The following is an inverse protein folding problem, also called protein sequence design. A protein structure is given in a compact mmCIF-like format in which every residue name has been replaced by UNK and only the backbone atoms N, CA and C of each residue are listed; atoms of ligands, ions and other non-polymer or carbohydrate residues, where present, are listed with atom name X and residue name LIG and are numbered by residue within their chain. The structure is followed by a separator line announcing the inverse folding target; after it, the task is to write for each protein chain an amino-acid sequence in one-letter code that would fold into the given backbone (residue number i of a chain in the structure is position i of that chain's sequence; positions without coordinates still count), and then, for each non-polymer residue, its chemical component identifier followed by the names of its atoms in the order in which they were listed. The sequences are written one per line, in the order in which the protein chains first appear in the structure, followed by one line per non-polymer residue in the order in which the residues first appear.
data_IF_816595092513
#
_entry.id   IF_816595092513
#
_cell.length_a   1.000
_cell.length_b   1.000
_cell.length_c   1.000
_cell.angle_alpha   90.00
_cell.angle_beta   90.00
_cell.angle_gamma   90.00
#
_symmetry.space_group_name_H-M   'P 1'
#
loop_
_entity.id
_entity.type
_entity.pdbx_description
1 polymer ?
#
# COMPACT_ATOMS: atom_id res chain seq x y z
N UNK A 1 -15.73 7.74 -11.57
CA UNK A 1 -14.82 7.66 -10.54
C UNK A 1 -13.02 6.88 -10.41
N UNK A 2 -12.54 7.02 -11.89
CA UNK A 2 -10.91 6.89 -12.20
C UNK A 2 -10.46 8.16 -12.11
N UNK A 3 -10.83 8.82 -12.29
CA UNK A 3 -10.39 10.76 -12.51
C UNK A 3 -9.99 10.66 -10.87
N UNK A 4 -10.63 10.51 -10.10
CA UNK A 4 -10.41 10.43 -8.70
C UNK A 4 -8.82 9.97 -8.37
N UNK A 5 -8.58 8.69 -8.65
CA UNK A 5 -7.06 8.17 -8.88
C UNK A 5 -5.72 9.35 -8.83
N UNK A 6 -6.65 10.42 -9.62
CA UNK A 6 -5.44 11.37 -10.31
C UNK A 6 -5.32 12.33 -9.13
N UNK A 7 -4.03 12.65 -8.85
CA UNK A 7 -3.67 14.07 -7.37
C UNK A 7 -3.25 14.91 -8.58
N UNK A 8 -4.26 16.44 -8.06
CA UNK A 8 -3.54 17.25 -8.79
C UNK A 8 -2.76 17.54 -8.09
N UNK A 9 -1.65 18.07 -9.06
CA UNK A 9 -0.01 18.69 -8.52
C UNK A 9 -0.13 20.05 -9.07
N UNK A 10 -0.64 20.91 -10.16
CA UNK A 10 -0.74 22.33 -10.17
C UNK A 10 -0.46 22.86 -9.10
N UNK A 11 0.59 23.75 -8.63
CA UNK A 11 0.92 24.52 -7.47
C UNK A 11 1.63 23.65 -6.45
N UNK A 12 1.26 21.75 -6.52
CA UNK A 12 2.04 21.47 -5.47
C UNK A 12 2.99 20.70 -5.56
N UNK A 13 3.65 20.69 -6.63
CA UNK A 13 5.12 19.84 -6.85
C UNK A 13 6.55 19.80 -5.62
N UNK A 14 6.24 20.84 -4.96
CA UNK A 14 6.91 20.91 -3.74
C UNK A 14 6.84 19.66 -3.06
N UNK A 15 5.18 19.11 -2.12
CA UNK A 15 5.00 17.88 -1.37
C UNK A 15 5.16 16.89 -2.04
N UNK A 16 4.99 16.79 -3.57
CA UNK A 16 5.18 15.53 -4.22
C UNK A 16 7.02 14.98 -4.30
N UNK A 17 7.46 16.19 -4.39
CA UNK A 17 9.07 16.37 -4.17
C UNK A 17 9.55 15.61 -2.72
N UNK A 18 8.44 16.69 -1.55
CA UNK A 18 9.05 15.95 -0.29
C UNK A 18 8.77 15.04 0.18
N UNK A 19 7.39 14.16 -0.55
CA UNK A 19 7.36 12.51 0.06
C UNK A 19 8.55 12.03 -0.88
N UNK A 20 8.83 12.19 -1.98
CA UNK A 20 10.35 11.57 -1.99
C UNK A 20 11.32 11.30 -0.89
N UNK A 21 11.35 13.08 -0.40
CA UNK A 21 12.63 12.89 -0.15
C UNK A 21 12.54 12.10 1.74
N UNK A 22 10.93 12.24 2.13
CA UNK A 22 10.87 11.50 3.04
C UNK A 22 11.37 9.99 3.37
N UNK A 23 11.55 9.60 2.27
CA UNK A 23 12.17 7.90 2.21
C UNK A 23 13.70 8.50 1.71
N UNK A 24 13.99 9.20 1.25
CA UNK A 24 15.73 9.06 0.37
C UNK A 24 16.46 9.76 2.07
N UNK A 25 15.90 10.45 3.01
CA UNK A 25 16.79 10.98 3.89
C UNK A 25 15.58 10.24 5.38
N UNK A 26 15.61 9.12 5.69
CA UNK A 26 14.89 8.66 6.70
C UNK A 26 15.03 9.44 7.99
N UNK A 27 16.51 10.08 8.11
CA UNK A 27 16.70 10.97 9.48
C UNK A 27 16.73 12.69 9.31
N UNK A 28 16.15 12.54 7.86
CA UNK A 28 15.62 13.94 7.69
C UNK A 28 15.10 15.34 9.18
N UNK A 29 15.78 16.11 9.56
CA UNK A 29 15.66 16.68 10.62
C UNK A 29 14.77 18.20 9.98
N UNK A 30 14.41 17.92 9.03
CA UNK A 30 13.89 19.29 8.24
C UNK A 30 12.22 18.75 8.53
N UNK A 31 11.83 20.44 9.11
CA UNK A 31 10.70 20.54 9.98
C UNK A 31 8.93 20.28 8.99
N UNK A 32 9.12 20.34 7.72
CA UNK A 32 8.13 20.23 6.48
C UNK A 32 8.14 18.62 6.42
N UNK A 33 9.34 17.61 6.37
CA UNK A 33 9.09 16.52 6.31
C UNK A 33 8.74 15.16 7.58
N UNK A 34 9.24 15.92 8.35
CA UNK A 34 9.13 15.78 10.58
C UNK A 34 7.54 15.69 9.96
N UNK A 35 6.48 16.79 9.85
CA UNK A 35 5.87 17.13 9.87
C UNK A 35 4.73 16.10 9.13
N UNK A 36 5.17 16.53 8.11
CA UNK A 36 4.27 15.39 6.84
C UNK A 36 4.45 13.44 7.15
N UNK A 37 5.45 13.16 7.65
CA UNK A 37 5.87 11.88 8.45
C UNK A 37 4.78 11.78 9.49
N UNK A 38 4.46 12.56 10.47
CA UNK A 38 3.40 12.76 11.61
C UNK A 38 2.26 12.83 11.49
N UNK A 39 2.16 13.79 10.08
CA UNK A 39 0.43 13.20 9.58
C UNK A 39 -0.01 12.04 9.20
N UNK A 40 1.55 11.59 8.40
CA UNK A 40 1.09 10.38 7.40
C UNK A 40 0.34 8.72 8.48
N UNK A 41 1.18 9.04 9.91
CA UNK A 41 1.15 8.06 11.09
C UNK A 41 -0.09 8.46 11.45
N UNK A 42 -0.28 9.63 11.99
CA UNK A 42 -1.52 10.48 12.48
C UNK A 42 -3.02 9.90 11.59
N UNK A 43 -2.68 10.05 10.30
CA UNK A 43 -4.11 9.53 9.82
C UNK A 43 -4.64 8.51 9.89
N UNK A 44 -3.49 7.38 9.65
CA UNK A 44 -4.03 6.37 10.45
C UNK A 44 -4.24 5.72 11.51
N UNK A 45 -3.75 6.52 12.74
CA UNK A 45 -3.90 5.89 13.83
C UNK A 45 -5.67 7.12 14.33
N UNK A 46 -6.08 8.36 14.08
CA UNK A 46 -7.34 8.94 14.12
C UNK A 46 -8.53 8.29 12.95
N UNK A 47 -8.37 7.10 12.23
CA UNK A 47 -9.33 6.19 11.92
C UNK A 47 -9.90 5.33 12.62
N UNK A 48 -10.71 6.07 13.42
CA UNK A 48 -11.49 5.12 14.96
C UNK A 48 -12.75 4.71 13.93
N UNK A 49 -12.11 3.60 13.32
CA UNK A 49 -13.31 2.57 13.01
C UNK A 49 -12.94 1.09 13.39
N UNK A 50 -13.69 -0.15 13.12
CA UNK A 50 -13.47 -1.50 13.64
C UNK A 50 -13.22 -1.62 11.92
N UNK A 51 -11.79 -2.87 11.86
CA UNK A 51 -11.30 -3.22 10.51
C UNK A 51 -12.76 -3.94 9.66
N UNK A 52 -12.91 -4.13 8.19
CA UNK A 52 -13.64 -4.71 7.56
C UNK A 52 -13.28 -5.85 8.14
N UNK A 53 -14.26 -6.80 8.36
CA UNK A 53 -14.03 -8.82 8.35
C UNK A 53 -13.99 -9.04 7.28
N UNK A 54 -12.98 -9.74 6.99
CA UNK A 54 -12.66 -10.54 5.83
C UNK A 54 -14.09 -11.61 5.08
N UNK A 55 -14.97 -11.78 6.07
CA UNK A 55 -16.23 -12.93 5.83
C UNK A 55 -16.62 -11.79 5.26
N UNK A 56 -17.05 -10.61 5.25
CA UNK A 56 -18.15 -9.86 4.75
C UNK A 56 -17.48 -9.42 3.14
N UNK A 57 -16.20 -9.58 2.99
CA UNK A 57 -15.75 -9.24 1.79
C UNK A 57 -15.62 -10.77 0.72
N UNK A 58 -15.75 -11.43 1.61
CA UNK A 58 -15.66 -12.90 0.49
C UNK A 58 -16.96 -13.49 0.39
N UNK A 59 -18.02 -12.97 0.44
CA UNK A 59 -19.20 -13.59 0.93
C UNK A 59 -20.22 -11.88 0.52
N UNK A 60 -20.06 -11.75 -0.84
CA UNK A 60 -21.22 -10.18 -1.41
C UNK A 60 -22.36 -10.69 -1.34
N UNK A 61 -23.22 -10.38 0.10
CA UNK A 61 -24.58 -10.04 -0.02
C UNK A 61 -24.96 -8.23 0.09
N UNK A 62 -26.34 -8.28 0.04
CA UNK A 62 -26.35 -6.69 0.42
C UNK A 62 -26.63 -7.00 1.94
N UNK A 63 -26.51 -7.54 2.97
CA UNK A 63 -26.48 -7.32 4.63
C UNK A 63 -25.12 -6.93 4.87
N UNK A 64 -24.03 -8.13 3.76
CA UNK A 64 -22.18 -7.90 4.23
C UNK A 64 -22.19 -6.12 3.85
N UNK A 65 -22.80 -5.90 2.66
CA UNK A 65 -22.57 -4.29 2.17
C UNK A 65 -23.23 -3.26 3.24
N UNK A 66 -24.07 -3.24 4.06
CA UNK A 66 -25.15 -3.10 4.87
C UNK A 66 -24.40 -2.43 5.84
N UNK A 67 -23.68 -4.19 6.44
CA UNK A 67 -22.75 -4.05 7.73
C UNK A 67 -21.39 -3.28 7.56
N UNK A 68 -20.88 -3.42 6.28
CA UNK A 68 -19.36 -2.63 5.69
C UNK A 68 -20.09 -0.70 5.82
N UNK A 69 -21.05 -0.50 5.50
CA UNK A 69 -21.47 0.98 5.49
C UNK A 69 -21.65 1.15 6.98
N UNK A 70 -21.94 0.74 8.32
CA UNK A 70 -22.21 0.71 9.48
C UNK A 70 -20.65 1.22 10.16
N UNK A 71 -19.48 0.36 9.70
CA UNK A 71 -18.60 0.76 10.61
C UNK A 71 -17.73 1.59 9.78
N UNK A 72 -18.00 1.42 8.65
CA UNK A 72 -17.18 2.59 7.68
C UNK A 72 -17.45 4.20 8.25
N UNK A 73 -16.46 5.45 7.99
CA UNK A 73 -16.75 6.69 7.84
C UNK A 73 -17.19 7.84 7.12
N UNK A 74 -17.79 8.23 7.37
CA UNK A 74 -17.91 9.30 5.83
C UNK A 74 -16.63 9.73 5.82
N UNK A 75 -16.31 10.35 4.75
CA UNK A 75 -14.52 10.50 4.19
C UNK A 75 -14.73 11.89 4.17
N UNK A 76 -15.42 12.70 3.53
CA UNK A 76 -15.79 13.67 3.58
C UNK A 76 -15.80 14.97 5.47
N UNK A 77 -16.20 13.79 6.35
CA UNK A 77 -16.84 14.84 7.76
C UNK A 77 -15.15 14.36 8.64
N UNK A 78 -14.70 12.78 8.25
CA UNK A 78 -13.43 12.55 8.52
C UNK A 78 -12.21 13.66 8.01
N UNK A 79 -12.05 13.80 6.51
CA UNK A 79 -11.28 14.90 6.51
C UNK A 79 -11.40 16.31 7.40
N UNK A 80 -12.34 16.89 6.98
CA UNK A 80 -12.75 17.89 7.83
C UNK A 80 -12.24 18.30 9.30
N UNK A 81 -12.41 16.86 10.05
CA UNK A 81 -12.07 17.19 11.25
C UNK A 81 -10.59 17.10 11.55
N UNK A 82 -10.01 16.00 10.43
CA UNK A 82 -8.82 15.89 10.31
C UNK A 82 -7.35 17.01 9.94
N UNK A 83 -8.14 17.95 9.16
CA UNK A 83 -7.89 19.11 8.59
C UNK A 83 -7.90 20.42 9.68
N UNK A 84 -9.10 20.49 10.71
CA UNK A 84 -9.05 21.24 12.09
C UNK A 84 -8.10 20.97 13.21
N UNK A 85 -8.13 19.63 13.33
CA UNK A 85 -6.82 18.98 14.11
C UNK A 85 -5.13 19.36 13.82
N UNK A 86 -5.32 19.21 13.23
CA UNK A 86 -3.52 18.66 12.35
C UNK A 86 -2.71 19.85 11.53
N UNK A 87 -3.77 21.07 11.15
CA UNK A 87 -3.50 22.48 10.49
C UNK A 87 -3.20 22.29 9.07
N UNK A 88 -3.93 20.56 8.42
CA UNK A 88 -3.35 20.20 7.31
C UNK A 88 -3.69 20.74 6.20
N UNK A 89 -4.04 20.58 4.78
CA UNK A 89 -4.83 21.14 3.83
C UNK A 89 -5.61 19.95 3.26
N UNK A 90 -6.21 20.41 2.51
CA UNK A 90 -7.44 19.17 2.05
C UNK A 90 -6.67 18.57 1.05
N UNK A 91 -5.36 18.84 0.31
CA UNK A 91 -4.71 18.03 -0.67
C UNK A 91 -3.66 17.40 -0.50
N UNK A 92 -3.48 18.01 1.24
CA UNK A 92 -1.99 16.85 1.99
C UNK A 92 -2.93 15.54 2.33
N UNK A 93 -3.95 15.59 2.93
CA UNK A 93 -5.17 14.83 3.55
C UNK A 93 -5.36 14.00 2.56
N UNK A 94 -5.58 14.40 1.41
CA UNK A 94 -6.04 13.93 -0.24
C UNK A 94 -4.56 12.79 -0.28
N UNK A 95 -3.70 13.59 -0.85
CA UNK A 95 -2.44 12.24 -1.30
C UNK A 95 -2.09 11.70 -0.11
N UNK A 96 -2.16 12.05 1.54
CA UNK A 96 -1.62 11.12 2.31
C UNK A 96 -3.25 9.65 2.63
N UNK A 97 -4.05 9.81 2.49
CA UNK A 97 -5.26 9.22 2.14
C UNK A 97 -4.82 8.49 0.77
N UNK A 98 -4.45 8.49 -0.44
CA UNK A 98 -4.26 7.94 -1.15
C UNK A 98 -2.91 7.01 -1.08
N UNK A 99 -1.99 7.44 -0.32
CA UNK A 99 -0.88 6.50 0.24
C UNK A 99 -1.36 5.51 0.97
N UNK A 100 -2.33 5.84 2.00
CA UNK A 100 -2.68 4.83 2.78
C UNK A 100 -3.47 3.37 2.21
N UNK A 101 -4.14 4.13 1.30
CA UNK A 101 -5.13 3.46 0.57
C UNK A 101 -4.21 2.45 -0.88
N UNK A 102 -3.43 2.85 -1.49
CA UNK A 102 -2.33 1.65 -2.33
C UNK A 102 -1.58 1.09 -1.14
N UNK A 103 -0.99 1.90 0.25
CA UNK A 103 -0.41 0.46 0.56
C UNK A 103 -1.73 -0.19 1.17
N UNK A 104 -3.06 -0.32 1.37
CA UNK A 104 -4.41 -1.51 1.64
C UNK A 104 -4.28 -0.95 3.19
N UNK A 105 -4.15 -0.02 3.71
CA UNK A 105 -4.43 -0.15 4.93
C UNK A 105 -5.44 0.25 4.91
N UNK A 106 -6.47 1.47 4.04
CA UNK A 106 -7.62 2.03 4.34
C UNK A 106 -8.58 1.03 2.53
N UNK A 107 -9.59 1.22 2.73
CA UNK A 107 -10.22 0.85 1.32
C UNK A 107 -11.67 2.34 1.47
N UNK A 108 -11.99 2.85 0.51
CA UNK A 108 -13.06 3.74 -0.20
C UNK A 108 -13.94 2.96 -0.32
N UNK A 109 -15.22 3.03 -0.36
CA UNK A 109 -16.67 2.80 -0.62
C UNK A 109 -17.44 3.91 -1.18
N UNK A 110 -18.23 3.62 -2.82
CA UNK A 110 -19.40 4.30 -2.79
C UNK A 110 -20.53 3.53 -2.85
N UNK A 111 -21.08 4.25 -1.44
CA UNK A 111 -22.66 3.95 -1.67
C UNK A 111 -23.76 5.00 -1.73
N UNK A 112 -23.99 4.90 -2.70
CA UNK A 112 -25.02 5.68 -3.44
C UNK A 112 -24.17 7.19 -3.49
N UNK A 113 -24.51 7.85 -2.98
CA UNK A 113 -24.22 9.62 -3.22
C UNK A 113 -23.03 9.54 -1.84
N UNK A 114 -22.87 8.99 -1.11
CA UNK A 114 -21.68 9.04 0.16
C UNK A 114 -20.88 8.48 0.11
N UNK A 115 -19.45 8.64 0.48
CA UNK A 115 -17.99 8.55 -0.31
C UNK A 115 -17.83 7.77 2.04
N UNK A 116 -17.51 6.72 1.83
CA UNK A 116 -16.85 5.98 3.22
C UNK A 116 -15.57 5.74 3.20
N UNK A 117 -14.97 5.68 4.54
CA UNK A 117 -13.37 5.01 4.44
C UNK A 117 -13.66 3.71 5.55
N UNK A 118 -12.85 3.29 5.27
CA UNK A 118 -12.87 1.69 6.22
C UNK A 118 -11.38 1.35 6.25
N UNK A 119 -10.98 0.89 7.17
CA UNK A 119 -10.14 0.43 7.86
C UNK A 119 -9.91 -1.20 7.41
N UNK A 120 -8.60 -1.65 7.04
CA UNK A 120 -8.50 -2.63 6.99
C UNK A 120 -7.60 -4.02 8.13
N UNK A 121 -8.09 -5.06 7.94
CA UNK A 121 -7.45 -6.05 8.82
C UNK A 121 -5.45 -5.56 8.81
N UNK A 122 -4.96 -5.18 7.42
CA UNK A 122 -3.24 -5.21 7.49
C UNK A 122 -3.45 -3.45 8.50
N UNK A 123 -4.54 -1.94 8.19
CA UNK A 123 -4.44 -1.07 8.77
C UNK A 123 -4.56 -1.47 9.82
N UNK A 124 -5.52 -1.92 10.58
CA UNK A 124 -5.83 -2.26 11.94
C UNK A 124 -4.26 -3.07 12.64
N UNK A 125 -3.26 -3.69 12.09
CA UNK A 125 -2.31 -4.14 12.42
C UNK A 125 -1.42 -3.14 13.06
N UNK A 126 -1.20 -2.56 11.90
CA UNK A 126 -0.14 -1.74 11.49
C UNK A 126 -0.44 -0.04 12.25
N UNK A 127 -1.65 -0.13 12.66
CA UNK A 127 -2.38 1.05 13.31
C UNK A 127 -1.38 0.50 14.93
N UNK A 128 -2.05 -0.72 15.52
CA UNK A 128 -1.76 -0.67 16.39
C UNK A 128 -0.47 -0.95 17.10
N UNK A 129 0.52 -1.53 16.00
CA UNK A 129 2.03 -1.40 16.20
C UNK A 129 2.82 -0.09 16.23
N UNK A 130 2.09 0.42 15.42
CA UNK A 130 2.80 2.10 15.43
C UNK A 130 2.13 2.99 16.50
N UNK A 131 1.08 2.46 17.37
CA UNK A 131 0.62 2.90 18.70
C UNK A 131 1.31 2.62 19.96
N UNK A 132 2.19 1.76 19.87
CA UNK A 132 3.00 0.85 20.66
C UNK A 132 4.45 2.10 20.90
N UNK A 133 4.37 3.15 20.35
CA UNK A 133 4.84 4.46 20.13
C UNK A 133 6.80 4.04 19.93
N UNK A 134 7.31 2.65 19.95
CA UNK A 134 8.81 2.12 19.91
C UNK A 134 8.49 2.51 18.33
N UNK A 135 8.26 3.09 17.42
CA UNK A 135 8.32 2.69 15.68
C UNK A 135 8.06 4.35 15.28
N UNK A 136 9.60 5.05 14.78
CA UNK A 136 8.74 6.47 14.46
C UNK A 136 9.68 6.17 12.72
N UNK A 137 9.13 5.01 12.30
CA UNK A 137 10.05 4.68 10.89
C UNK A 137 9.08 4.39 10.00
N UNK A 138 9.03 5.50 8.56
CA UNK A 138 8.31 5.25 7.67
C UNK A 138 8.34 3.94 7.01
N UNK A 139 9.48 3.54 7.08
CA UNK A 139 9.66 1.83 6.45
C UNK A 139 8.52 0.96 6.95
N UNK A 140 8.02 1.55 8.24
CA UNK A 140 6.97 0.57 8.87
C UNK A 140 5.59 0.87 8.27
N UNK A 141 4.88 1.48 7.25
CA UNK A 141 4.25 1.75 6.54
C UNK A 141 4.31 1.46 5.21
N UNK A 142 5.27 0.93 4.78
CA UNK A 142 5.27 0.29 3.70
C UNK A 142 5.84 -0.92 3.23
N UNK A 143 6.69 -1.68 4.10
CA UNK A 143 7.24 -3.05 4.37
C UNK A 143 6.21 -3.82 4.61
N UNK A 144 5.20 -3.97 5.22
CA UNK A 144 3.50 -4.74 5.29
C UNK A 144 2.90 -4.72 4.17
N UNK A 145 2.54 -3.85 3.52
CA UNK A 145 2.16 -3.75 2.22
C UNK A 145 2.99 -4.37 1.06
N UNK A 146 3.88 -4.68 1.07
CA UNK A 146 4.44 -5.02 -0.25
C UNK A 146 4.37 -7.02 -0.32
N UNK A 147 3.85 -7.43 1.34
CA UNK A 147 3.49 -8.95 0.95
C UNK A 147 2.32 -9.39 0.64
N UNK A 148 1.03 -8.66 0.97
CA UNK A 148 -0.12 -8.62 -0.12
C UNK A 148 -0.37 -8.00 -1.33
N UNK A 149 -1.06 -8.67 -1.63
CA UNK A 149 -2.30 -8.53 -2.37
C UNK A 149 -2.42 -6.53 -2.78
N UNK A 150 -1.58 -5.64 -2.59
CA UNK A 150 -1.81 -4.32 -2.71
C UNK A 150 -1.20 -3.75 -4.11
N UNK A 151 -1.58 -2.50 -4.37
CA UNK A 151 -0.86 -1.61 -5.15
C UNK A 151 0.39 -1.43 -5.19
N UNK A 152 0.60 -1.21 -3.71
CA UNK A 152 2.29 -1.24 -3.22
C UNK A 152 3.21 -1.81 -3.91
N UNK A 153 2.66 -3.52 -3.22
CA UNK A 153 3.12 -4.75 -3.94
C UNK A 153 3.61 -4.70 -5.51
N UNK A 154 2.77 -4.65 -6.49
CA UNK A 154 2.52 -4.91 -7.75
C UNK A 154 3.12 -3.42 -8.15
N UNK A 155 3.39 -2.29 -8.13
CA UNK A 155 4.46 -1.33 -8.30
C UNK A 155 5.64 -1.72 -7.69
N UNK A 156 5.78 -2.04 -6.86
CA UNK A 156 7.61 -2.72 -5.98
C UNK A 156 7.74 -3.45 -7.06
N UNK A 157 6.78 -4.22 -7.35
CA UNK A 157 7.64 -5.68 -8.00
C UNK A 157 8.20 -5.05 -9.76
N UNK A 158 7.17 -4.60 -10.31
CA UNK A 158 7.38 -3.85 -11.44
C UNK A 158 8.36 -2.71 -11.46
N UNK A 159 8.22 -2.57 -10.64
CA UNK A 159 9.91 -1.27 -10.15
C UNK A 159 11.14 -2.24 -10.07
N UNK A 160 10.79 -2.81 -9.61
CA UNK A 160 12.89 -3.86 -9.68
C UNK A 160 12.74 -4.45 -10.43
N UNK A 161 11.95 -4.86 -11.65
CA UNK A 161 12.11 -5.74 -12.81
C UNK A 161 12.52 -4.88 -14.09
N UNK A 162 12.12 -3.33 -13.83
CA UNK A 162 12.09 -2.64 -14.84
C UNK A 162 12.48 -1.47 -14.99
N UNK A 163 13.06 -0.78 -13.27
CA UNK A 163 13.49 0.64 -13.15
C UNK A 163 11.92 1.76 -12.94
N UNK A 164 12.64 2.86 -13.66
CA UNK A 164 11.09 3.27 -14.00
C UNK A 164 10.68 3.84 -15.08
N UNK A 165 10.72 3.21 -15.88
CA UNK A 165 10.37 2.98 -17.24
C UNK A 165 8.74 2.31 -17.17
N UNK A 166 7.85 3.88 -17.04
CA UNK A 166 6.25 3.36 -16.94
C UNK A 166 5.62 2.95 -18.47
N UNK A 167 6.70 3.21 -19.69
CA UNK A 167 6.05 2.40 -20.28
C UNK A 167 6.31 0.85 -20.74
N UNK A 168 7.69 0.20 -20.39
CA UNK A 168 7.63 -1.10 -20.20
C UNK A 168 6.93 -1.43 -18.97
N UNK A 169 6.59 -0.73 -17.90
CA UNK A 169 5.24 -1.55 -16.71
C UNK A 169 4.31 -1.22 -17.49
N UNK A 170 3.61 -0.53 -18.01
CA UNK A 170 2.20 -0.64 -18.96
C UNK A 170 2.55 -1.86 -20.14
N UNK A 171 3.65 -2.13 -20.56
CA UNK A 171 3.68 -3.01 -21.55
C UNK A 171 3.33 -4.48 -20.99
N UNK A 172 4.09 -4.73 -20.13
CA UNK A 172 4.60 -6.00 -19.20
C UNK A 172 3.37 -5.94 -17.84
N UNK A 173 2.92 -5.00 -17.59
CA UNK A 173 1.35 -5.19 -17.04
C UNK A 173 0.37 -5.67 -17.84
N UNK A 174 0.33 -5.01 -18.66
CA UNK A 174 -0.83 -5.37 -19.99
C UNK A 174 -0.85 -6.89 -20.35
N UNK A 175 0.16 -7.19 -20.62
CA UNK A 175 0.97 -8.89 -21.04
C UNK A 175 0.23 -9.47 -19.72
N UNK A 176 0.70 -9.22 -19.29
CA UNK A 176 0.63 -10.47 -17.04
C UNK A 176 -0.55 -10.10 -17.34
N UNK A 177 -1.52 -9.48 -17.65
CA UNK A 177 -3.13 -9.04 -17.29
C UNK A 177 -3.75 -9.75 -18.53
N UNK A 178 -3.27 -10.07 -19.51
CA UNK A 178 -4.19 -10.39 -20.47
C UNK A 178 -3.77 -12.13 -21.18
N UNK A 179 -2.51 -12.17 -20.47
CA UNK A 179 -2.25 -13.57 -20.34
C UNK A 179 -2.90 -14.21 -19.45
N UNK A 180 -3.62 -13.89 -18.41
CA UNK A 180 -4.00 -14.58 -17.54
C UNK A 180 -2.69 -14.69 -15.98
N UNK A 181 -1.73 -14.06 -16.23
CA UNK A 181 -1.13 -14.43 -15.48
C UNK A 181 -1.00 -13.71 -13.79
N UNK A 182 -2.10 -12.53 -13.96
CA UNK A 182 -2.16 -11.91 -12.71
C UNK A 182 -3.03 -12.22 -12.19
N UNK A 183 -3.89 -13.57 -11.86
CA UNK A 183 -4.63 -14.05 -11.08
C UNK A 183 -5.01 -13.43 -9.84
N UNK A 184 -5.87 -12.94 -9.20
CA UNK A 184 -6.82 -12.63 -8.10
C UNK A 184 -6.06 -10.96 -7.87
N UNK A 185 -5.08 -10.19 -8.81
CA UNK A 185 -4.84 -9.07 -8.16
C UNK A 185 -4.77 -8.05 -9.96
N UNK A 186 -5.80 -8.47 -10.68
CA UNK A 186 -6.54 -7.75 -11.47
C UNK A 186 -7.17 -6.39 -11.55
N UNK A 187 -8.06 -6.18 -10.54
CA UNK A 187 -8.42 -5.47 -10.13
C UNK A 187 -7.41 -4.25 -10.03
N UNK A 188 -5.92 -4.91 -9.66
CA UNK A 188 -4.54 -3.92 -8.76
C UNK A 188 -4.40 -3.26 -9.81
N UNK A 189 -3.83 -4.32 -11.27
CA UNK A 189 -3.51 -4.23 -12.41
C UNK A 189 -3.85 -3.02 -12.95
N UNK A 190 -5.53 -3.36 -13.34
CA UNK A 190 -6.59 -2.60 -13.83
C UNK A 190 -6.57 -0.97 -13.24
N UNK A 191 -6.58 -0.89 -12.23
CA UNK A 191 -6.05 0.43 -11.46
C UNK A 191 -5.01 1.31 -11.73
N UNK A 192 -3.82 0.42 -11.52
CA UNK A 192 -2.13 1.28 -11.93
C UNK A 192 -2.56 1.54 -14.06
N UNK A 193 -2.89 0.27 -14.52
CA UNK A 193 -2.96 0.56 -16.39
C UNK A 193 -3.74 1.81 -16.29
N UNK A 194 -5.26 1.77 -15.97
CA UNK A 194 -5.76 3.39 -15.72
C UNK A 194 -5.24 4.23 -15.52
N UNK A 195 -5.01 4.39 -14.45
CA UNK A 195 -3.86 5.58 -13.83
C UNK A 195 -2.50 5.80 -14.92
N UNK A 196 -2.04 4.74 -15.77
CA UNK A 196 -1.33 5.16 -16.50
C UNK A 196 -1.61 5.92 -18.19
N UNK A 197 -3.02 5.15 -18.36
CA UNK A 197 -3.18 5.65 -19.50
C UNK A 197 -4.06 7.38 -19.13
N UNK A 198 -4.62 7.56 -18.34
CA UNK A 198 -5.01 8.65 -18.18
C UNK A 198 -4.14 9.54 -17.53
N UNK A 199 -2.64 9.86 -17.70
CA UNK A 199 -1.45 10.21 -17.15
C UNK A 199 -0.51 10.39 -18.32
N UNK A 200 -1.06 9.42 -19.29
CA UNK A 200 0.02 9.26 -20.18
C UNK A 200 1.57 9.03 -20.07
N UNK A 201 1.46 7.73 -19.64
CA UNK A 201 2.58 7.36 -18.84
C UNK A 201 3.87 8.07 -17.69
N UNK A 202 2.76 8.92 -17.37
CA UNK A 202 3.58 9.98 -15.93
C UNK A 202 3.69 11.48 -16.50
N UNK A 203 3.38 11.53 -17.75
CA UNK A 203 3.35 12.88 -18.45
C UNK A 203 2.03 13.61 -18.70
N UNK A 204 2.21 14.33 -17.02
CA UNK A 204 1.17 15.40 -16.60
C UNK A 204 1.37 16.39 -16.33
N UNK A 205 1.41 17.48 -17.20
CA UNK A 205 1.70 18.92 -15.88
C UNK A 205 0.59 19.18 -15.24
N UNK A 206 -0.25 18.55 -14.72
CA UNK A 206 -1.44 19.11 -14.21
C UNK A 206 -2.15 18.00 -12.98
N UNK A 207 -1.66 16.74 -13.14
CA UNK A 207 -1.57 15.29 -12.37
C UNK A 207 -1.14 14.66 -12.17
N UNK A 208 -0.99 13.70 -10.97
CA UNK A 208 -0.02 12.10 -10.69
C UNK A 208 -0.81 11.34 -10.26
N UNK A 209 -0.43 10.07 -11.17
CA UNK A 209 -1.42 8.68 -10.64
C UNK A 209 -0.72 8.24 -9.29
N UNK A 210 -1.38 7.89 -8.47
CA UNK A 210 -1.37 7.13 -7.22
C UNK A 210 0.14 6.16 -7.30
N UNK A 211 0.31 5.36 -8.45
CA UNK A 211 1.44 4.93 -8.49
C UNK A 211 2.49 5.12 -9.07
N UNK A 212 2.60 6.85 -9.47
CA UNK A 212 3.91 7.24 -9.01
C UNK A 212 4.59 7.45 -8.03
N UNK A 213 3.59 7.66 -6.99
CA UNK A 213 3.82 8.04 -5.70
C UNK A 213 5.02 7.29 -4.89
N UNK A 214 4.20 5.88 -4.98
CA UNK A 214 5.54 4.71 -5.09
C UNK A 214 6.15 4.34 -5.58
N UNK A 215 6.48 4.57 -6.95
CA UNK A 215 7.59 4.31 -7.34
C UNK A 215 9.05 5.55 -6.47
N UNK A 216 8.35 6.67 -6.23
CA UNK A 216 9.12 7.84 -5.47
C UNK A 216 9.33 7.59 -4.22
N UNK A 217 8.87 6.91 -3.56
CA UNK A 217 8.33 6.14 -2.18
C UNK A 217 9.69 5.15 -2.55
N UNK A 218 9.42 3.98 -3.48
CA UNK A 218 10.46 2.80 -3.45
C UNK A 218 11.79 3.31 -3.86
N UNK A 219 12.13 4.38 -5.06
CA UNK A 219 13.03 5.31 -5.20
C UNK A 219 14.32 5.07 -3.77
N UNK A 220 13.28 6.59 -2.62
CA UNK A 220 13.73 6.92 -1.63
C UNK A 220 14.51 5.73 -0.73
N UNK A 221 13.37 4.66 -0.32
CA UNK A 221 14.38 3.53 0.22
C UNK A 221 15.18 2.80 -0.50
N UNK A 222 14.85 2.52 -1.80
CA UNK A 222 16.31 1.67 -2.59
C UNK A 222 17.38 2.59 -2.59
N UNK A 223 17.59 4.39 -2.42
CA UNK A 223 18.49 5.03 -2.35
C UNK A 223 19.29 4.61 -0.70
N UNK A 224 18.53 4.45 0.14
CA UNK A 224 18.45 4.62 1.66
C UNK A 224 19.39 3.59 1.88
N UNK A 225 18.53 2.11 1.35
CA UNK A 225 18.92 0.91 2.07
C UNK A 225 19.51 -0.35 0.68
N UNK A 226 19.58 0.07 -0.61
CA UNK A 226 19.75 -0.20 -1.62
C UNK A 226 19.21 -1.94 -1.39
N UNK A 227 19.94 -3.03 -1.59
CA UNK A 227 19.73 -4.44 -1.20
C UNK A 227 19.60 -5.00 -0.49
N UNK A 228 19.17 -4.35 0.78
CA UNK A 228 18.80 -4.67 1.75
C UNK A 228 17.87 -4.59 2.06
N UNK A 229 16.92 -3.25 1.41
CA UNK A 229 15.01 -3.13 1.13
C UNK A 229 14.80 -4.25 0.20
N UNK A 230 15.48 -5.09 -0.50
CA UNK A 230 15.00 -5.92 -1.14
C UNK A 230 14.88 -7.43 -0.87
N UNK A 231 16.09 -7.54 0.12
CA UNK A 231 16.46 -8.90 1.23
C UNK A 231 15.25 -9.17 2.23
N UNK A 232 14.85 -7.59 2.61
CA UNK A 232 13.49 -7.64 3.44
C UNK A 232 12.62 -8.14 2.76
N UNK A 233 11.89 -7.39 1.70
CA UNK A 233 10.90 -8.16 1.09
C UNK A 233 10.75 -9.14 0.83
N UNK A 234 12.09 -10.06 0.22
CA UNK A 234 11.46 -11.60 -0.38
C UNK A 234 12.24 -11.96 1.50
N UNK A 235 12.55 -11.81 2.56
CA UNK A 235 12.76 -12.67 3.91
C UNK A 235 11.02 -12.95 4.48
N UNK A 236 10.40 -11.45 4.38
CA UNK A 236 9.22 -11.28 5.19
C UNK A 236 8.25 -11.91 4.06
N UNK A 237 8.21 -11.89 2.81
CA UNK A 237 7.30 -12.35 2.00
C UNK A 237 7.45 -13.95 1.73
N UNK A 238 8.60 -14.65 2.14
CA UNK A 238 8.63 -15.56 2.56
C UNK A 238 8.33 -16.58 3.68
N UNK A 239 8.74 -15.93 4.70
CA UNK A 239 7.88 -15.75 6.21
C UNK A 239 6.72 -16.02 6.64
N UNK A 240 6.10 -14.96 5.93
CA UNK A 240 4.97 -14.66 6.00
C UNK A 240 3.63 -16.02 5.21
N UNK A 241 4.56 -15.91 4.02
CA UNK A 241 3.23 -16.30 2.99
C UNK A 241 3.78 -17.70 2.63
N UNK A 242 5.07 -18.64 2.90
CA UNK A 242 5.10 -19.77 2.51
C UNK A 242 4.72 -21.13 3.06
N UNK A 243 4.23 -20.74 4.12
CA UNK A 243 3.48 -22.04 4.83
C UNK A 243 1.96 -21.64 4.40
N UNK A 244 1.42 -20.93 4.31
CA UNK A 244 0.11 -20.64 3.01
C UNK A 244 0.30 -21.10 2.17
N UNK A 245 1.27 -21.24 0.96
CA UNK A 245 1.17 -21.09 -0.20
C UNK A 245 1.72 -23.06 -0.12
N UNK A 246 2.34 -23.51 0.88
CA UNK A 246 2.23 -25.02 1.19
C UNK A 246 1.10 -25.61 1.43
N UNK A 247 0.32 -25.31 2.16
CA UNK A 247 -0.77 -25.66 2.83
C UNK A 247 -2.28 -25.12 1.30
N UNK A 248 -2.41 -23.82 0.84
CA UNK A 248 -3.27 -23.46 0.12
C UNK A 248 -2.70 -23.28 -1.24
N UNK A 249 -2.13 -23.83 -2.24
CA UNK A 249 -1.25 -23.56 -3.25
C UNK A 249 -1.60 -22.71 -4.55
N UNK A 250 -2.96 -23.00 -4.90
CA UNK A 250 -3.73 -22.58 -5.72
C UNK A 250 -4.55 -21.27 -5.02
N UNK A 251 -4.63 -20.79 -3.93
CA UNK A 251 -5.55 -19.89 -3.49
C UNK A 251 -4.12 -18.73 -3.14
N UNK A 252 -3.05 -19.38 -2.30
CA UNK A 252 -2.34 -18.61 -1.92
C UNK A 252 -0.73 -18.64 -2.67
N UNK A 253 -0.84 -18.81 -4.15
CA UNK A 253 0.33 -18.90 -4.67
C UNK A 253 2.00 -18.46 -4.18
N UNK A 254 3.04 -19.03 -3.42
CA UNK A 254 4.43 -18.41 -3.88
C UNK A 254 5.41 -18.81 -4.88
N UNK A 255 4.93 -17.56 -6.02
CA UNK A 255 6.11 -18.10 -7.20
C UNK A 255 7.10 -16.83 -7.01
N UNK A 256 8.11 -18.06 -6.61
CA UNK A 256 9.57 -17.67 -6.46
C UNK A 256 10.11 -16.98 -8.14
N UNK A 257 9.86 -17.66 -9.04
CA UNK A 257 10.38 -16.90 -10.01
C UNK A 257 10.42 -15.77 -10.39
N UNK A 258 9.17 -15.16 -10.14
CA UNK A 258 8.50 -13.54 -10.41
C UNK A 258 9.56 -12.83 -9.84
N UNK A 259 10.21 -12.93 -8.78
CA UNK A 259 11.29 -12.27 -7.90
C UNK A 259 12.70 -12.94 -7.75
N UNK A 260 12.79 -14.35 -7.72
CA UNK A 260 13.97 -15.32 -7.63
C UNK A 260 14.67 -15.26 -8.84
N UNK A 261 14.99 -14.33 -9.65
CA UNK A 261 15.88 -14.10 -10.84
C UNK A 261 17.09 -13.22 -9.43
N UNK A 262 16.85 -12.86 -8.55
CA UNK A 262 17.87 -12.18 -7.97
C UNK A 262 18.52 -13.44 -7.11
N UNK A 263 19.67 -13.72 -7.15
CA UNK A 263 20.47 -14.30 -6.75
C UNK A 263 20.39 -15.37 -5.57
N UNK A 264 20.99 -16.79 -5.76
CA UNK A 264 20.47 -17.72 -4.69
C UNK A 264 21.53 -17.66 -3.45
N UNK A 265 22.03 -16.54 -3.47
CA UNK A 265 22.93 -16.70 -2.15
C UNK A 265 22.44 -16.59 -1.07
N UNK A 266 23.08 -17.02 0.13
CA UNK A 266 22.38 -17.00 1.55
C UNK A 266 21.66 -15.57 1.95
N UNK A 267 20.12 -16.26 1.68
CA UNK A 267 19.00 -14.90 2.17
C UNK A 267 19.57 -14.25 3.60
N UNK A 268 19.53 -13.24 3.94
CA UNK A 268 19.36 -12.92 4.87
C UNK A 268 18.09 -13.24 5.82
N UNK A 269 18.05 -13.52 7.09
CA UNK A 269 17.11 -13.90 8.45
C UNK A 269 16.31 -12.28 8.56
N UNK A 270 15.32 -12.73 8.71
CA UNK A 270 14.64 -11.23 9.35
C UNK A 270 15.46 -10.80 10.45
N UNK A 271 15.98 -11.79 11.53
CA UNK A 271 17.01 -11.05 12.40
C UNK A 271 18.33 -10.00 12.38
N UNK A 272 18.72 -11.08 11.11
CA UNK A 272 20.02 -10.40 10.51
C UNK A 272 19.45 -9.07 9.84
N UNK A 273 18.43 -8.76 9.19
CA UNK A 273 18.17 -7.51 8.51
C UNK A 273 17.43 -6.66 9.31
N UNK A 274 16.69 -6.83 10.29
CA UNK A 274 16.31 -6.08 11.42
C UNK A 274 18.01 -5.07 12.33
N UNK A 275 18.47 -5.75 12.47
CA UNK A 275 19.96 -5.50 12.82
C UNK A 275 20.60 -4.77 11.68
N UNK A 276 20.75 -4.62 10.56
CA UNK A 276 21.54 -4.21 9.41
C UNK A 276 20.47 -2.68 9.53
N UNK A 277 19.40 -3.07 9.06
CA UNK A 277 18.53 -1.63 9.02
C UNK A 277 18.08 -0.71 9.97
N UNK A 278 18.64 -1.48 10.85
CA UNK A 278 18.18 -0.50 12.43
C UNK A 278 16.70 -0.68 12.85
N UNK A 279 16.08 -1.42 12.31
CA UNK A 279 14.80 -1.15 12.24
C UNK A 279 14.35 -2.54 13.34
N UNK A 280 14.61 -2.01 14.95
CA UNK A 280 14.12 -2.64 16.36
C UNK A 280 13.25 -3.19 16.20
N UNK A 281 12.67 -4.44 16.73
CA UNK A 281 11.15 -5.01 17.19
C UNK A 281 10.37 -5.27 16.10
N UNK A 282 10.71 -5.17 14.67
CA UNK A 282 9.97 -5.32 13.77
C UNK A 282 9.30 -6.83 13.66
N UNK A 283 10.30 -7.67 14.21
CA UNK A 283 9.55 -9.32 14.31
C UNK A 283 8.16 -9.13 14.74
N UNK A 284 7.87 -8.81 16.06
CA UNK A 284 6.08 -8.58 16.46
C UNK A 284 5.05 -8.55 15.68
N UNK A 285 5.52 -7.30 14.61
CA UNK A 285 4.99 -6.82 13.24
C UNK A 285 5.05 -8.71 12.73
N UNK A 286 5.43 -8.26 11.87
CA UNK A 286 5.89 -9.83 11.13
C UNK A 286 4.69 -10.76 11.65
N UNK A 287 5.19 -11.49 12.53
CA UNK A 287 4.55 -12.44 13.20
C UNK A 287 2.93 -12.37 13.49
N UNK A 288 2.64 -10.82 13.61
CA UNK A 288 1.05 -10.61 13.78
C UNK A 288 0.50 -10.49 12.12
N UNK A 289 1.43 -10.06 11.68
CA UNK A 289 1.36 -10.14 9.44
C UNK A 289 1.39 -11.95 9.11
N UNK A 290 2.35 -12.57 9.91
CA UNK A 290 2.03 -14.53 9.55
C UNK A 290 0.67 -14.87 9.86
N UNK A 291 0.23 -14.47 11.25
CA UNK A 291 -0.91 -15.20 11.77
C UNK A 291 -1.85 -14.46 11.37
N UNK A 292 -2.38 -13.29 10.98
CA UNK A 292 -3.34 -12.65 10.20
C UNK A 292 -3.37 -13.16 8.66
N UNK A 293 -2.75 -13.78 7.99
CA UNK A 293 -2.36 -13.54 6.67
C UNK A 293 -3.25 -13.93 5.39
N UNK A 294 -4.28 -15.45 6.31
CA UNK A 294 -5.57 -15.53 5.31
C UNK A 294 -6.47 -14.89 5.31
N UNK A 295 -6.69 -14.21 6.55
CA UNK A 295 -7.55 -12.85 6.77
C UNK A 295 -7.32 -12.34 5.95
N UNK A 296 -6.65 -11.38 5.93
CA UNK A 296 -5.75 -10.04 5.35
C UNK A 296 -6.04 -10.12 3.45
N UNK A 297 -5.56 -11.23 2.89
CA UNK A 297 -5.76 -11.72 1.48
C UNK A 297 -6.88 -12.14 1.46
N UNK A 298 -7.64 -12.95 2.21
CA UNK A 298 -9.26 -13.15 1.81
C UNK A 298 -10.10 -11.65 1.64
N UNK A 299 -9.18 -10.63 2.72
CA UNK A 299 -10.10 -9.33 2.24
C UNK A 299 -9.91 -8.50 1.46
N UNK A 300 -8.60 -8.55 0.29
CA UNK A 300 -8.17 -8.00 -0.29
C UNK A 300 -9.05 -8.93 -1.83
N UNK A 301 -8.90 -10.06 -1.84
CA UNK A 301 -9.35 -10.81 -3.03
C UNK A 301 -11.02 -10.31 -2.70
N UNK A 302 -11.63 -10.36 -1.82
CA UNK A 302 -12.94 -9.98 -1.51
C UNK A 302 -13.41 -8.61 -2.20
N UNK A 303 -11.95 -7.70 -1.49
CA UNK A 303 -12.18 -6.16 -2.30
C UNK A 303 -12.05 -5.88 -3.77
N UNK A 304 -11.62 -7.04 -4.40
CA UNK A 304 -10.74 -6.51 -5.33
C UNK A 304 -10.94 -7.37 -6.57
N UNK A 305 -11.86 -8.80 -6.54
CA UNK A 305 -12.88 -9.50 -7.02
C UNK A 305 -14.00 -8.45 -7.33
N UNK A 306 -14.63 -8.10 -6.18
CA UNK A 306 -16.33 -7.19 -6.34
C UNK A 306 -16.17 -6.64 -7.87
N UNK A 307 -16.74 -6.91 -8.67
CA UNK A 307 -17.34 -6.20 -9.85
C UNK A 307 -17.91 -4.39 -9.65
N UNK A 308 -16.90 -3.91 -9.87
CA UNK A 308 -17.59 -2.18 -9.72
C UNK A 308 -19.06 -2.15 -9.81
N UNK A 309 -19.78 -1.89 -9.22
CA UNK A 309 -21.55 -1.71 -9.80
C UNK A 309 -21.64 -0.87 -10.43
N UNK A 310 -21.82 -1.22 -12.36
CA UNK A 310 -21.34 -0.55 -13.63
C UNK A 310 -22.38 0.77 -12.86
#
# INVERSE_FOLDING_TARGET
MYIESLIPVKGHKKILSDIERLFTDPRSRKKDLIRLRELLFQLLIDIDVEPISSVYTVMFTIDNYNKISRTAKGLKKYSEKFLEKFDASEKEILILLRILRGLGYIEFFKIGNRRLISLTTLGALVKDFINKKEYRFLEVLVFPSLVFRTKARLVYGLYNSLGYDLRAWYQVLMRDLFEENLRGSERIAIEILHEIVLTAAGSSPNYYPESILFIKIFNGLTKSYGDLFKELFIAVNEYVRREWSEKMSTRFPYKVSTWGLLDTRSRLSIDEIEKQMKLKNLRPLIDQLKINFESIENQFLGLYEFPRAY
#
